data_IF_228638128106
#
_entry.id   IF_228638128106
#
_cell.length_a   1.000
_cell.length_b   1.000
_cell.length_c   1.000
_cell.angle_alpha   90.00
_cell.angle_beta   90.00
_cell.angle_gamma   90.00
#
_symmetry.space_group_name_H-M   'P 1'
#
loop_
_entity.id
_entity.type
_entity.pdbx_description
1 polymer ?
#
# COMPACT_ATOMS: atom_id res chain seq x y z
N UNK A 1 4.47 1.60 -16.76
CA UNK A 1 2.86 1.24 -16.19
C UNK A 1 2.72 1.01 -15.06
N UNK A 2 1.66 1.47 -14.59
CA UNK A 2 1.28 1.38 -12.51
C UNK A 2 0.99 -0.17 -12.52
N UNK A 3 2.19 -0.27 -11.66
CA UNK A 3 1.74 -1.42 -11.34
C UNK A 3 1.02 -1.59 -9.49
N UNK A 4 0.42 -3.03 -9.53
CA UNK A 4 -0.03 -3.63 -8.03
C UNK A 4 0.22 -2.38 -7.21
N UNK A 5 1.57 -2.41 -6.86
CA UNK A 5 2.25 -2.11 -6.08
C UNK A 5 2.32 -0.56 -5.70
N UNK A 6 2.14 0.26 -7.25
CA UNK A 6 2.29 1.88 -6.90
C UNK A 6 0.43 1.81 -6.36
N UNK A 7 -0.49 1.41 -7.12
CA UNK A 7 -2.03 1.45 -6.81
C UNK A 7 -1.94 1.00 -4.91
N UNK A 8 -1.30 0.21 -4.73
CA UNK A 8 -1.35 0.30 -2.95
C UNK A 8 -0.45 0.94 -2.07
N UNK A 9 0.18 1.65 -2.76
CA UNK A 9 0.85 2.72 -2.20
C UNK A 9 0.15 4.18 -2.26
N UNK A 10 -0.57 4.45 -3.44
CA UNK A 10 -1.55 5.50 -3.29
C UNK A 10 -2.65 4.80 -2.48
N UNK A 11 -3.01 4.41 -2.18
CA UNK A 11 -4.60 3.48 -1.46
C UNK A 11 -3.91 3.73 -0.04
N UNK A 12 -2.78 3.84 -0.02
CA UNK A 12 -2.26 3.98 2.08
C UNK A 12 -2.90 5.00 1.88
N UNK A 13 -2.18 6.15 1.91
CA UNK A 13 -2.74 7.70 2.31
C UNK A 13 -3.99 7.86 1.74
N UNK A 14 -4.32 7.61 1.00
CA UNK A 14 -6.13 7.48 0.19
C UNK A 14 -6.78 6.91 1.27
N UNK A 15 -6.54 5.98 2.04
CA UNK A 15 -7.54 5.19 2.88
C UNK A 15 -7.39 5.90 4.46
N UNK A 16 -6.24 6.42 4.92
CA UNK A 16 -5.72 7.08 5.94
C UNK A 16 -6.46 8.29 5.76
N UNK A 17 -6.10 9.54 4.83
CA UNK A 17 -6.95 10.37 5.17
C UNK A 17 -7.84 10.93 4.95
N UNK A 18 -8.91 9.70 3.40
CA UNK A 18 -10.09 10.08 3.07
C UNK A 18 -11.21 9.15 4.30
N UNK A 19 -10.56 8.35 4.68
CA UNK A 19 -11.80 8.08 5.52
C UNK A 19 -11.72 8.73 7.30
N UNK A 20 -10.34 8.72 7.42
CA UNK A 20 -10.13 10.27 8.76
C UNK A 20 -10.92 11.04 8.28
N UNK A 21 -11.28 11.92 6.82
CA UNK A 21 -11.74 12.94 6.92
C UNK A 21 -12.79 12.59 6.63
N UNK A 22 -13.70 11.89 5.77
CA UNK A 22 -15.33 11.28 5.88
C UNK A 22 -15.53 11.25 7.25
N UNK A 23 -15.27 10.62 8.45
CA UNK A 23 -15.55 10.34 9.75
C UNK A 23 -15.70 11.69 10.49
N UNK A 24 -14.64 12.55 9.54
CA UNK A 24 -14.61 14.04 10.95
C UNK A 24 -15.71 14.63 10.16
N UNK A 25 -16.02 14.41 9.03
CA UNK A 25 -17.54 15.45 8.43
C UNK A 25 -18.46 15.05 8.96
N UNK A 26 -19.04 13.40 9.37
CA UNK A 26 -20.05 13.13 9.94
C UNK A 26 -19.91 13.33 11.56
N UNK A 27 -19.17 13.65 11.78
CA UNK A 27 -19.04 14.36 13.59
C UNK A 27 -18.46 13.33 14.18
N UNK A 28 -17.38 12.52 13.70
CA UNK A 28 -16.28 11.89 14.75
C UNK A 28 -15.37 12.45 14.99
N UNK A 29 -15.22 13.02 16.30
CA UNK A 29 -13.32 13.63 16.42
C UNK A 29 -12.67 12.88 15.99
N UNK A 30 -11.71 13.79 15.19
CA UNK A 30 -10.60 13.30 14.62
C UNK A 30 -9.50 12.41 15.51
N UNK A 31 -9.86 12.52 16.89
CA UNK A 31 -9.17 11.54 17.70
C UNK A 31 -9.74 9.64 17.35
N UNK A 32 -11.05 9.77 17.02
CA UNK A 32 -11.44 8.56 17.02
C UNK A 32 -11.05 8.40 15.67
N UNK A 33 -11.40 9.10 14.74
CA UNK A 33 -11.24 8.98 13.27
C UNK A 33 -9.81 8.23 12.55
N UNK A 34 -8.90 8.68 13.18
CA UNK A 34 -7.19 8.85 13.04
C UNK A 34 -6.91 6.90 12.93
N UNK A 35 -7.82 6.53 14.31
CA UNK A 35 -7.29 5.27 14.23
C UNK A 35 -8.05 4.20 13.63
N UNK A 36 -9.58 4.40 13.01
CA UNK A 36 -9.94 3.87 12.15
C UNK A 36 -9.72 3.53 10.57
N UNK A 37 -9.41 5.38 10.36
CA UNK A 37 -8.49 5.31 8.73
C UNK A 37 -6.92 4.18 8.72
N UNK A 38 -6.50 4.26 9.93
CA UNK A 38 -5.27 3.54 10.54
C UNK A 38 -5.59 1.89 10.20
N UNK A 39 -6.51 1.62 10.87
CA UNK A 39 -6.69 -0.11 10.62
C UNK A 39 -6.98 -0.40 9.54
N UNK A 40 -7.64 0.51 8.15
CA UNK A 40 -7.99 -0.26 7.17
C UNK A 40 -6.93 0.16 6.04
N UNK A 41 -5.75 1.28 6.25
CA UNK A 41 -4.46 1.10 5.71
C UNK A 41 -4.01 0.23 6.45
N UNK A 42 -3.63 -0.08 7.32
CA UNK A 42 -2.79 -1.64 7.83
C UNK A 42 -3.60 -3.22 7.37
N UNK A 43 -4.81 -2.82 6.79
CA UNK A 43 -5.63 -4.09 6.14
C UNK A 43 -5.08 -4.48 4.60
N UNK A 44 -5.02 -3.17 4.31
CA UNK A 44 -4.51 -2.96 2.62
C UNK A 44 -2.76 -3.06 2.42
N UNK A 45 -2.04 -2.73 3.84
CA UNK A 45 -0.86 -3.55 3.98
C UNK A 45 -0.52 -4.97 4.26
N UNK A 46 -1.20 -5.65 4.47
CA UNK A 46 -1.55 -6.80 5.33
C UNK A 46 -2.14 -7.80 4.05
N UNK A 47 -3.03 -7.38 3.00
CA UNK A 47 -3.51 -7.78 2.14
C UNK A 47 -2.28 -7.83 1.25
N UNK A 48 -1.28 -6.70 0.77
CA UNK A 48 -0.25 -6.69 -0.55
C UNK A 48 0.56 -7.09 0.36
N UNK A 49 0.41 -7.89 1.95
CA UNK A 49 2.05 -8.71 2.01
C UNK A 49 1.48 -10.49 2.17
N UNK A 50 0.42 -10.23 2.08
CA UNK A 50 0.08 -11.95 2.55
C UNK A 50 -0.73 -12.15 1.32
N UNK A 51 -1.65 -11.65 0.56
CA UNK A 51 -2.13 -11.74 -0.61
C UNK A 51 -0.83 -11.95 -2.18
N UNK A 52 -0.64 -10.66 -2.04
CA UNK A 52 0.07 -10.70 -3.17
C UNK A 52 1.29 -10.62 -2.83
N UNK A 53 2.26 -11.29 -2.26
CA UNK A 53 3.54 -11.18 -1.99
C UNK A 53 4.69 -10.55 -2.67
N UNK A 54 5.19 -9.72 -2.25
CA UNK A 54 6.57 -8.85 -2.49
C UNK A 54 7.63 -9.54 -3.51
N UNK A 55 7.43 -10.87 -2.70
CA UNK A 55 8.53 -12.10 -3.53
C UNK A 55 8.90 -12.42 -4.86
N UNK A 56 7.47 -12.35 -5.70
CA UNK A 56 7.68 -12.54 -7.26
C UNK A 56 7.52 -11.17 -7.86
N UNK A 57 7.43 -9.67 -7.62
CA UNK A 57 8.03 -9.00 -8.00
C UNK A 57 9.51 -8.84 -8.00
N UNK A 58 10.02 -9.03 -7.09
CA UNK A 58 11.84 -10.04 -7.14
C UNK A 58 12.45 -10.26 -7.77
N UNK A 59 11.37 -11.18 -8.62
CA UNK A 59 12.55 -11.32 -9.89
C UNK A 59 12.41 -11.34 -10.82
N UNK A 60 11.04 -10.75 -11.55
CA UNK A 60 10.80 -9.86 -12.62
C UNK A 60 12.18 -8.33 -12.28
N UNK A 61 12.64 -8.01 -11.23
CA UNK A 61 13.59 -7.04 -11.35
C UNK A 61 14.79 -7.69 -11.63
N UNK A 62 15.34 -8.97 -11.32
CA UNK A 62 16.41 -9.80 -11.63
C UNK A 62 16.59 -9.76 -12.73
N UNK A 63 15.41 -10.57 -13.49
CA UNK A 63 15.41 -10.81 -14.80
C UNK A 63 15.44 -9.99 -16.34
N UNK A 64 15.34 -8.78 -15.86
CA UNK A 64 15.88 -7.58 -16.15
C UNK A 64 17.57 -6.78 -16.27
N UNK A 65 18.27 -7.88 -15.40
CA UNK A 65 19.45 -7.37 -15.00
C UNK A 65 20.59 -8.19 -16.48
N UNK A 66 21.54 -7.49 -17.42
CA UNK A 66 21.80 -8.01 -18.11
C UNK A 66 22.90 -9.19 -17.16
N UNK A 67 23.30 -10.25 -17.93
CA UNK A 67 24.69 -11.36 -17.14
C UNK A 67 25.99 -10.65 -17.08
N UNK A 68 26.31 -10.37 -15.67
CA UNK A 68 27.68 -9.44 -15.81
C UNK A 68 28.70 -10.99 -16.68
N UNK A 69 29.02 -10.67 -17.62
CA UNK A 69 30.37 -11.43 -18.05
C UNK A 69 31.52 -10.68 -16.98
N UNK A 70 31.90 -11.65 -16.67
CA UNK A 70 33.62 -11.54 -16.25
C UNK A 70 34.13 -12.02 -17.24
N UNK A 71 35.61 -11.52 -18.18
CA UNK A 71 36.21 -11.25 -19.11
C UNK A 71 37.49 -11.18 -18.82
#
# INVERSE_FOLDING_TARGET
MTGYYDIVLGLIPVALLGISAALTVVGLSLTAAIPVGAFVAMAIIGHAMFVNTPADASDDARSARPPINAD
#
